data_IF_984527529242
#
_entry.id   IF_984527529242
#
_cell.length_a   1.000
_cell.length_b   1.000
_cell.length_c   1.000
_cell.angle_alpha   90.00
_cell.angle_beta   90.00
_cell.angle_gamma   90.00
#
_symmetry.space_group_name_H-M   'P 1'
#
loop_
_entity.id
_entity.type
_entity.pdbx_description
1 polymer ?
#
# COMPACT_ATOMS: atom_id res chain seq x y z
N UNK A 1 -37.08 -26.23 9.12
CA UNK A 1 -37.46 -25.48 7.81
C UNK A 1 -36.53 -25.31 7.38
N UNK A 2 -35.48 -25.51 6.10
CA UNK A 2 -35.24 -25.31 5.58
C UNK A 2 -35.32 -24.44 4.00
N UNK A 3 -34.77 -23.54 3.61
CA UNK A 3 -34.41 -22.76 2.50
C UNK A 3 -33.20 -22.19 2.34
N UNK A 4 -32.53 -23.42 1.16
CA UNK A 4 -31.50 -23.13 0.84
C UNK A 4 -31.68 -22.65 -0.45
N UNK A 5 -30.99 -21.42 -0.69
CA UNK A 5 -30.67 -20.76 -2.19
C UNK A 5 -29.33 -20.99 -2.12
N UNK A 6 -28.81 -22.07 -3.03
CA UNK A 6 -27.24 -21.94 -4.13
C UNK A 6 -27.91 -21.22 -5.40
N UNK A 7 -26.80 -20.14 -5.69
CA UNK A 7 -27.02 -19.79 -6.70
C UNK A 7 -26.09 -20.01 -7.76
N UNK A 8 -25.95 -20.92 -8.82
CA UNK A 8 -25.05 -21.60 -9.48
C UNK A 8 -24.11 -20.81 -9.88
N UNK A 9 -22.80 -21.36 -9.98
CA UNK A 9 -21.62 -21.05 -10.48
C UNK A 9 -21.28 -21.51 -12.29
N UNK A 10 -21.13 -20.29 -12.97
CA UNK A 10 -20.94 -20.44 -14.50
C UNK A 10 -19.79 -19.25 -15.16
N UNK A 11 -18.34 -20.33 -15.15
CA UNK A 11 -17.69 -19.47 -16.27
C UNK A 11 -16.42 -18.71 -15.57
N UNK A 12 -15.17 -19.61 -15.23
CA UNK A 12 -14.28 -19.38 -16.10
C UNK A 12 -13.54 -17.92 -15.90
N UNK A 13 -12.15 -17.68 -14.46
CA UNK A 13 -11.43 -16.92 -14.91
C UNK A 13 -10.65 -17.27 -13.48
N UNK A 14 -9.67 -18.11 -13.31
CA UNK A 14 -8.54 -18.42 -12.28
C UNK A 14 -8.06 -17.74 -11.68
N UNK A 15 -8.55 -16.94 -10.54
CA UNK A 15 -7.52 -15.99 -9.51
C UNK A 15 -7.21 -16.60 -8.29
N UNK A 16 -6.26 -17.63 -7.82
CA UNK A 16 -5.63 -17.82 -7.22
C UNK A 16 -6.15 -17.46 -5.69
N UNK A 17 -6.12 -17.74 -4.54
CA UNK A 17 -6.38 -17.22 -3.16
C UNK A 17 -4.77 -16.72 -2.82
N UNK A 18 -4.99 -15.67 -2.21
CA UNK A 18 -4.00 -15.18 -0.86
C UNK A 18 -4.82 -13.95 0.27
N UNK A 19 -4.56 -14.79 1.53
CA UNK A 19 -4.57 -14.00 2.41
C UNK A 19 -5.35 -12.81 2.70
N UNK A 20 -6.63 -12.52 3.42
CA UNK A 20 -6.92 -11.80 4.39
C UNK A 20 -6.13 -11.16 5.14
N UNK A 21 -4.36 -10.45 5.24
CA UNK A 21 -4.18 -9.93 6.27
C UNK A 21 -4.74 -8.45 6.85
N UNK A 22 -5.56 -8.44 7.35
CA UNK A 22 -5.96 -7.37 7.89
C UNK A 22 -4.67 -6.73 8.88
N UNK A 23 -4.05 -6.05 8.14
CA UNK A 23 -2.81 -5.64 8.50
C UNK A 23 -3.31 -3.91 9.60
N UNK A 24 -3.64 -4.02 10.17
CA UNK A 24 -3.52 -2.55 11.12
C UNK A 24 -3.03 -1.63 10.53
N UNK A 25 -3.85 -0.68 9.58
CA UNK A 25 -3.13 0.40 9.08
C UNK A 25 -3.49 1.30 9.45
N UNK A 26 -2.99 1.49 11.07
CA UNK A 26 -2.86 2.84 11.88
C UNK A 26 -2.50 4.37 10.80
N UNK A 27 -3.66 4.60 9.95
CA UNK A 27 -3.47 5.86 9.61
C UNK A 27 -3.65 6.76 10.58
N UNK A 28 -2.15 7.08 10.72
CA UNK A 28 -2.16 8.57 11.58
C UNK A 28 -1.87 9.60 10.49
N UNK A 29 -3.18 10.05 10.34
CA UNK A 29 -3.19 11.89 9.33
C UNK A 29 -2.55 12.83 10.32
N UNK A 30 -1.43 12.68 10.11
CA UNK A 30 -0.71 14.00 9.82
C UNK A 30 -0.65 14.68 8.83
N UNK A 31 -0.82 15.92 9.36
CA UNK A 31 -0.46 17.09 8.31
C UNK A 31 1.30 16.84 7.04
N UNK A 32 1.62 15.97 7.01
CA UNK A 32 3.08 15.37 6.63
C UNK A 32 2.51 15.18 5.42
N UNK A 33 3.57 16.01 4.39
CA UNK A 33 4.03 16.00 3.16
C UNK A 33 3.97 14.60 2.06
N UNK A 34 4.41 13.43 3.08
CA UNK A 34 4.85 11.98 3.10
C UNK A 34 3.36 11.31 3.52
N UNK A 35 2.88 10.54 2.46
CA UNK A 35 1.86 9.55 2.70
C UNK A 35 2.37 8.09 3.31
N UNK A 36 1.53 7.17 4.46
CA UNK A 36 2.60 6.09 5.02
C UNK A 36 2.74 6.25 6.92
N UNK A 37 2.98 5.21 7.36
CA UNK A 37 3.90 4.38 6.24
C UNK A 37 3.25 2.64 5.76
N UNK A 38 3.72 2.68 4.37
CA UNK A 38 2.98 1.83 3.58
C UNK A 38 4.10 0.80 3.82
N UNK A 39 3.26 -0.54 3.78
CA UNK A 39 4.02 -2.04 3.63
C UNK A 39 4.87 -2.18 2.55
N UNK A 40 5.59 -2.80 2.42
CA UNK A 40 6.39 -3.04 1.38
C UNK A 40 6.09 -4.72 0.93
N UNK A 41 6.12 -5.00 -0.09
CA UNK A 41 5.57 -6.49 -0.93
C UNK A 41 6.90 -6.27 -1.82
N UNK A 42 7.12 -8.16 -1.49
CA UNK A 42 7.84 -8.46 -2.80
C UNK A 42 7.44 -8.76 -4.23
N UNK A 43 8.01 -9.31 -4.94
CA UNK A 43 7.20 -9.32 -6.47
C UNK A 43 6.48 -10.68 -6.02
N UNK A 44 6.20 -11.63 -5.11
CA UNK A 44 5.29 -12.70 -5.00
C UNK A 44 4.34 -12.12 -3.87
N UNK A 45 4.72 -11.42 -3.75
CA UNK A 45 3.44 -10.43 -2.99
C UNK A 45 3.46 -10.63 -1.48
N UNK A 46 4.39 -11.18 -0.98
CA UNK A 46 4.79 -11.48 0.38
C UNK A 46 5.65 -10.17 1.03
N UNK A 47 4.98 -9.80 2.72
CA UNK A 47 5.49 -8.97 2.91
C UNK A 47 7.23 -9.03 3.39
N UNK A 48 8.11 -7.54 2.87
CA UNK A 48 9.24 -7.69 2.81
C UNK A 48 9.61 -7.61 4.11
N UNK A 49 8.81 -7.07 5.26
CA UNK A 49 9.02 -6.60 6.77
C UNK A 49 9.06 -4.79 6.67
N UNK A 50 9.60 -4.54 5.34
CA UNK A 50 10.48 -2.82 5.21
C UNK A 50 9.21 -2.02 5.32
N UNK A 51 9.09 -0.38 5.62
CA UNK A 51 8.02 0.06 5.28
C UNK A 51 9.03 1.68 4.24
N UNK A 52 7.78 1.84 3.85
CA UNK A 52 8.32 2.90 3.33
C UNK A 52 7.18 4.13 3.19
N UNK A 53 7.31 5.35 2.96
CA UNK A 53 6.45 6.76 2.97
C UNK A 53 6.60 6.76 1.46
N UNK A 54 5.35 7.51 1.01
CA UNK A 54 5.25 7.83 -0.57
C UNK A 54 5.05 9.81 -0.43
N UNK A 55 5.73 10.61 -0.91
CA UNK A 55 5.03 12.08 -1.24
C UNK A 55 4.04 12.10 -2.13
N UNK A 56 3.02 12.94 -1.03
CA UNK A 56 1.90 12.77 -1.94
C UNK A 56 1.44 13.60 -3.23
N UNK A 57 2.49 14.74 -3.54
CA UNK A 57 2.52 15.22 -4.53
C UNK A 57 3.41 14.89 -5.42
N UNK A 58 4.68 14.69 -5.84
CA UNK A 58 5.60 13.99 -6.49
C UNK A 58 5.96 12.55 -6.53
N UNK A 59 4.80 11.74 -5.87
CA UNK A 59 4.86 10.50 -5.54
C UNK A 59 6.17 9.61 -5.49
N UNK A 60 7.25 10.48 -5.39
CA UNK A 60 8.40 9.86 -4.82
C UNK A 60 8.35 8.73 -3.76
N UNK A 61 9.13 7.61 -3.73
CA UNK A 61 9.14 6.79 -2.49
C UNK A 61 9.97 7.15 -1.46
N UNK A 62 10.33 6.87 -0.37
CA UNK A 62 11.08 6.34 0.56
C UNK A 62 10.70 5.37 1.81
N UNK A 63 12.07 4.89 1.81
CA UNK A 63 12.10 3.87 2.95
C UNK A 63 12.57 4.14 4.27
N UNK A 64 11.24 3.92 5.26
CA UNK A 64 11.28 4.16 6.66
C UNK A 64 13.06 4.47 7.16
N UNK A 65 13.87 3.74 6.75
CA UNK A 65 15.48 4.10 7.16
C UNK A 65 15.82 5.34 6.81
N UNK A 66 15.24 5.73 5.35
CA UNK A 66 15.43 7.14 4.46
C UNK A 66 15.69 8.37 5.75
N UNK A 67 16.06 9.53 6.02
CA UNK A 67 15.65 10.39 6.28
C UNK A 67 14.67 11.24 4.81
N UNK A 68 13.41 12.03 5.27
CA UNK A 68 12.53 12.54 4.45
C UNK A 68 13.14 13.63 4.18
N UNK A 69 14.12 14.15 4.50
CA UNK A 69 14.44 15.59 4.17
C UNK A 69 15.64 15.30 3.46
N UNK A 70 16.10 14.53 3.45
CA UNK A 70 17.62 14.46 2.69
C UNK A 70 16.60 13.85 0.83
N UNK A 71 15.62 13.29 1.09
CA UNK A 71 14.97 13.12 -0.36
C UNK A 71 14.91 14.23 -1.64
N UNK A 72 15.45 13.51 -2.74
CA UNK A 72 15.41 15.05 -4.04
C UNK A 72 13.81 14.44 -4.26
N UNK A 73 13.13 15.50 -4.23
CA UNK A 73 11.89 15.04 -4.89
C UNK A 73 12.00 15.42 -6.63
N UNK A 74 10.59 15.42 -7.59
CA UNK A 74 10.84 15.76 -8.60
C UNK A 74 10.64 16.65 -8.72
N UNK A 75 11.10 17.55 -10.33
CA UNK A 75 11.25 19.12 -10.77
C UNK A 75 9.27 19.17 -10.55
N UNK A 76 9.42 20.20 -9.70
CA UNK A 76 7.72 20.86 -9.96
C UNK A 76 7.17 20.40 -8.96
N UNK A 77 7.78 19.62 -7.80
CA UNK A 77 7.11 19.01 -6.60
C UNK A 77 7.34 20.23 -5.70
N UNK A 78 6.36 20.59 -5.39
CA UNK A 78 5.80 21.65 -4.17
C UNK A 78 6.79 21.64 -3.22
N UNK A 79 7.08 20.44 -2.57
CA UNK A 79 7.96 20.20 -1.44
C UNK A 79 9.56 20.15 -1.90
N UNK A 80 9.67 19.83 -3.30
CA UNK A 80 11.18 19.98 -3.77
C UNK A 80 12.00 20.73 -3.60
N UNK A 81 12.45 21.43 -2.66
CA UNK A 81 12.81 22.69 -2.54
C UNK A 81 14.74 22.63 -2.59
#
# INVERSE_FOLDING_TARGET
>A
MNAYQIQAVESAGEQTTVQEAAGDCEVTTTNDVWSGPHLEYDKYGQLTGAKYFRCRDCGREVHESIDKEQVTHRSGCENGR
#
